data_IF_030692223058
#
_entry.id   IF_030692223058
#
_cell.length_a   1.000
_cell.length_b   1.000
_cell.length_c   1.000
_cell.angle_alpha   90.00
_cell.angle_beta   90.00
_cell.angle_gamma   90.00
#
_symmetry.space_group_name_H-M   'P 1'
#
loop_
_entity.id
_entity.type
_entity.pdbx_description
1 polymer ?
#
# COMPACT_ATOMS: atom_id res chain seq x y z
N UNK A 1 -12.00 32.95 -8.40
CA UNK A 1 -11.85 31.94 -9.43
C UNK A 1 -10.70 30.72 -8.48
N UNK A 2 -9.62 31.17 -8.31
CA UNK A 2 -9.31 30.57 -7.14
C UNK A 2 -9.72 29.49 -5.97
N UNK A 3 -10.93 29.90 -5.81
CA UNK A 3 -11.36 29.21 -4.32
C UNK A 3 -12.31 28.04 -4.71
N UNK A 4 -12.38 27.95 -6.03
CA UNK A 4 -13.31 26.77 -6.75
C UNK A 4 -12.32 25.70 -7.16
N UNK A 5 -11.13 26.21 -7.63
CA UNK A 5 -10.02 25.28 -7.91
C UNK A 5 -9.50 24.70 -6.79
N UNK A 6 -9.37 24.84 -5.52
CA UNK A 6 -8.80 24.75 -4.48
C UNK A 6 -9.86 23.48 -3.90
N UNK A 7 -11.20 23.99 -3.50
CA UNK A 7 -12.42 23.48 -3.11
C UNK A 7 -12.45 21.74 -4.03
N UNK A 8 -11.99 21.87 -5.06
CA UNK A 8 -12.25 20.36 -6.19
C UNK A 8 -11.05 19.94 -5.72
N UNK A 9 -9.63 20.17 -5.33
CA UNK A 9 -8.26 19.02 -5.40
C UNK A 9 -8.52 18.66 -3.77
N UNK A 10 -8.95 19.16 -2.68
CA UNK A 10 -9.40 18.15 -1.23
C UNK A 10 -10.15 17.28 -1.39
N UNK A 11 -11.10 17.82 -2.13
CA UNK A 11 -12.51 17.12 -2.26
C UNK A 11 -12.34 15.51 -2.89
N UNK A 12 -11.20 15.79 -4.05
CA UNK A 12 -11.01 14.88 -5.02
C UNK A 12 -9.84 13.70 -4.06
N UNK A 13 -9.15 14.17 -3.18
CA UNK A 13 -7.72 13.99 -2.22
C UNK A 13 -8.86 12.70 -1.87
N UNK A 14 -9.88 12.98 -0.94
CA UNK A 14 -10.67 12.55 -0.09
C UNK A 14 -11.74 11.74 -0.56
N UNK A 15 -11.97 11.92 -1.96
CA UNK A 15 -12.78 10.90 -2.30
C UNK A 15 -12.49 9.62 -2.35
N UNK A 16 -10.60 9.98 -3.30
CA UNK A 16 -10.15 8.38 -3.68
C UNK A 16 -9.50 8.15 -2.38
N UNK A 17 -9.45 8.60 -1.08
CA UNK A 17 -9.04 7.83 -0.39
C UNK A 17 -10.62 7.02 0.75
N UNK A 18 -11.70 7.96 0.56
CA UNK A 18 -12.43 6.54 0.79
C UNK A 18 -12.97 5.83 -0.12
N UNK A 19 -12.74 5.91 -1.97
CA UNK A 19 -12.83 4.56 -2.57
C UNK A 19 -11.58 3.44 -2.37
N UNK A 20 -10.38 4.24 -2.07
CA UNK A 20 -9.42 2.73 -1.56
C UNK A 20 -9.37 2.71 0.21
N UNK A 21 -10.00 3.21 0.75
CA UNK A 21 -10.20 3.01 1.85
C UNK A 21 -11.56 1.46 1.95
N UNK A 22 -12.55 1.86 1.14
CA UNK A 22 -13.55 0.85 0.79
C UNK A 22 -12.83 -0.80 0.36
N UNK A 23 -12.35 -0.40 -0.83
CA UNK A 23 -11.63 -1.58 -1.27
C UNK A 23 -10.66 -2.14 -0.65
N UNK A 24 -9.59 -1.66 0.61
CA UNK A 24 -9.07 -2.20 1.60
C UNK A 24 -9.97 -2.81 2.75
N UNK A 25 -10.73 -2.28 3.14
CA UNK A 25 -12.10 -3.13 3.80
C UNK A 25 -12.39 -4.36 3.41
N UNK A 26 -13.34 -4.67 2.29
CA UNK A 26 -13.96 -5.07 1.04
C UNK A 26 -12.84 -6.27 0.80
N UNK A 27 -11.73 -6.10 0.29
CA UNK A 27 -10.82 -7.31 0.03
C UNK A 27 -10.86 -8.49 1.35
N UNK A 28 -10.78 -7.64 2.61
CA UNK A 28 -10.38 -8.71 3.85
C UNK A 28 -11.55 -9.00 4.11
N UNK A 29 -12.94 -8.90 3.71
CA UNK A 29 -13.90 -9.42 4.14
C UNK A 29 -14.53 -10.79 3.12
N UNK A 30 -13.89 -10.51 1.84
CA UNK A 30 -14.39 -11.45 0.97
C UNK A 30 -13.82 -12.36 0.87
N UNK A 31 -12.03 -12.49 0.99
CA UNK A 31 -11.15 -13.43 1.62
C UNK A 31 -11.07 -13.73 2.69
N UNK A 32 -11.43 -13.36 3.68
CA UNK A 32 -11.92 -13.98 4.77
C UNK A 32 -13.15 -14.86 4.83
N UNK A 33 -14.18 -14.56 4.38
CA UNK A 33 -15.67 -14.96 4.20
C UNK A 33 -15.77 -16.92 3.55
N UNK A 34 -14.52 -16.58 2.74
CA UNK A 34 -13.94 -17.28 2.00
C UNK A 34 -13.23 -18.94 2.62
N UNK A 35 -12.17 -18.12 3.38
CA UNK A 35 -11.49 -19.23 4.36
C UNK A 35 -12.28 -19.76 5.21
N UNK A 36 -13.24 -18.86 6.11
CA UNK A 36 -14.09 -19.69 6.93
C UNK A 36 -14.92 -20.11 6.22
N UNK A 37 -14.94 -20.44 5.27
CA UNK A 37 -16.19 -21.51 4.04
C UNK A 37 -15.75 -22.97 4.14
N UNK A 38 -14.02 -22.97 3.90
CA UNK A 38 -13.51 -23.87 3.56
C UNK A 38 -13.18 -24.80 4.75
N UNK A 39 -12.99 -24.01 5.65
CA UNK A 39 -12.67 -24.15 7.37
C UNK A 39 -13.83 -25.24 7.72
N UNK A 40 -15.05 -24.83 7.55
CA UNK A 40 -16.42 -25.04 7.89
C UNK A 40 -16.48 -26.27 7.28
N UNK A 41 -16.50 -26.82 5.89
CA UNK A 41 -16.22 -27.59 4.82
C UNK A 41 -15.32 -28.80 5.41
N UNK A 42 -14.24 -28.38 5.74
CA UNK A 42 -12.91 -29.53 6.34
C UNK A 42 -13.64 -29.80 7.09
N UNK A 43 -14.24 -29.21 8.38
CA UNK A 43 -15.00 -29.55 9.64
C UNK A 43 -16.06 -30.68 9.22
N UNK A 44 -16.54 -30.36 8.44
CA UNK A 44 -18.08 -30.76 8.24
C UNK A 44 -17.47 -32.54 7.82
N UNK A 45 -16.67 -31.94 6.47
CA UNK A 45 -16.34 -33.59 6.36
C UNK A 45 -15.41 -34.41 7.14
N UNK A 46 -14.33 -34.01 7.72
CA UNK A 46 -13.96 -34.79 8.90
C UNK A 46 -15.02 -35.74 9.53
N UNK A 47 -16.17 -34.92 10.18
CA UNK A 47 -17.13 -35.26 11.15
C UNK A 47 -18.24 -36.29 10.60
N UNK A 48 -18.31 -36.16 8.80
CA UNK A 48 -19.19 -37.50 8.60
C UNK A 48 -18.37 -38.37 8.00
N UNK A 49 -17.30 -38.48 7.61
CA UNK A 49 -16.31 -39.42 7.41
C UNK A 49 -15.12 -40.01 8.04
N UNK A 50 -15.64 -39.72 9.69
CA UNK A 50 -15.12 -40.14 10.82
C UNK A 50 -14.30 -41.41 11.41
N UNK A 51 -15.53 -42.56 10.49
CA UNK A 51 -14.91 -44.12 10.64
C UNK A 51 -14.56 -44.40 8.62
N UNK A 52 -14.56 -43.66 7.93
CA UNK A 52 -14.22 -44.00 6.71
C UNK A 52 -12.64 -44.09 6.47
N UNK A 53 -12.54 -45.14 5.13
CA UNK A 53 -10.80 -45.62 4.99
C UNK A 53 -10.49 -44.46 4.89
N UNK A 54 -8.72 -44.27 5.50
CA UNK A 54 -8.05 -43.12 5.63
C UNK A 54 -7.25 -42.32 4.46
N UNK A 55 -7.61 -43.50 3.39
CA UNK A 55 -6.57 -43.17 2.01
C UNK A 55 -7.88 -42.03 1.07
N UNK A 56 -8.82 -42.26 0.89
CA UNK A 56 -10.37 -41.56 0.58
C UNK A 56 -10.20 -40.53 1.39
N UNK A 57 -10.62 -40.19 2.69
CA UNK A 57 -10.40 -39.09 3.40
C UNK A 57 -9.42 -38.25 2.94
N UNK A 58 -8.00 -38.58 2.92
CA UNK A 58 -6.79 -37.91 2.68
C UNK A 58 -6.39 -37.17 1.45
N UNK A 59 -7.32 -38.11 0.65
CA UNK A 59 -6.99 -37.62 -0.70
C UNK A 59 -8.26 -35.99 -0.98
N UNK A 60 -9.78 -36.54 -0.03
CA UNK A 60 -10.69 -35.09 -0.64
C UNK A 60 -10.15 -34.02 -0.18
N UNK A 61 -9.63 -34.45 1.34
CA UNK A 61 -8.83 -33.05 2.25
C UNK A 61 -7.90 -32.33 1.50
N UNK A 62 -7.15 -33.22 1.07
CA UNK A 62 -5.82 -32.81 0.14
C UNK A 62 -6.62 -31.47 -0.89
N UNK A 63 -7.35 -31.76 -1.33
CA UNK A 63 -8.31 -30.86 -2.51
C UNK A 63 -8.64 -29.58 -1.24
N UNK A 64 -9.49 -29.95 -0.53
CA UNK A 64 -9.70 -28.65 0.69
C UNK A 64 -8.92 -27.88 0.80
N UNK A 65 -7.30 -28.21 1.20
CA UNK A 65 -6.15 -27.65 1.42
C UNK A 65 -5.63 -27.06 0.10
N UNK A 66 -5.53 -27.18 -0.92
CA UNK A 66 -5.26 -26.83 -2.58
C UNK A 66 -6.15 -25.53 -2.39
N UNK A 67 -7.76 -25.86 -2.89
CA UNK A 67 -8.45 -24.53 -2.19
C UNK A 67 -8.35 -23.20 -1.51
N UNK A 68 -7.73 -23.53 0.08
CA UNK A 68 -7.11 -22.49 0.78
C UNK A 68 -6.09 -21.83 0.22
N UNK A 69 -4.84 -22.72 -0.08
CA UNK A 69 -4.01 -21.99 -0.50
C UNK A 69 -4.00 -21.52 -1.64
N UNK A 70 -5.15 -21.45 -2.84
CA UNK A 70 -5.68 -20.42 -3.63
C UNK A 70 -5.68 -19.79 -3.28
N UNK A 71 -6.84 -19.37 -2.11
CA UNK A 71 -7.82 -18.36 -1.51
C UNK A 71 -6.73 -17.44 -1.28
N UNK A 72 -5.67 -18.10 -0.13
CA UNK A 72 -4.67 -17.22 0.74
C UNK A 72 -3.48 -16.46 -0.71
N UNK A 73 -3.15 -16.90 -1.85
CA UNK A 73 -2.71 -16.88 -2.60
C UNK A 73 -3.27 -15.42 -3.19
N UNK A 74 -4.42 -15.76 -3.54
CA UNK A 74 -5.10 -14.54 -4.24
C UNK A 74 -5.41 -13.46 -3.15
N UNK A 75 -5.41 -13.57 -2.17
CA UNK A 75 -5.65 -12.82 -0.75
C UNK A 75 -4.11 -11.67 -0.83
N UNK A 76 -3.00 -12.70 -1.08
CA UNK A 76 -1.63 -11.53 -0.87
C UNK A 76 -1.47 -11.15 -2.65
N UNK A 77 -1.76 -11.82 -3.48
CA UNK A 77 -1.63 -10.89 -4.84
C UNK A 77 -3.18 -9.74 -4.76
N UNK A 78 -4.03 -9.56 -4.55
CA UNK A 78 -4.89 -8.69 -4.34
C UNK A 78 -4.75 -7.47 -3.56
N UNK A 79 -3.86 -7.58 -2.09
CA UNK A 79 -3.19 -6.95 -1.30
C UNK A 79 -1.85 -6.15 -2.26
N UNK A 80 -1.36 -6.92 -2.92
CA UNK A 80 0.31 -6.52 -3.76
C UNK A 80 -0.53 -5.46 -4.88
N UNK A 81 -1.65 -5.86 -5.51
CA UNK A 81 -2.34 -4.82 -6.56
C UNK A 81 -2.87 -4.04 -5.84
N UNK A 82 -3.37 -3.65 -4.66
CA UNK A 82 -4.52 -2.18 -4.19
C UNK A 82 -2.92 -1.66 -3.40
N UNK A 83 -2.01 -2.13 -3.00
CA UNK A 83 -0.77 -1.70 -2.44
C UNK A 83 -0.54 -0.84 -3.87
N UNK A 84 -0.10 -1.31 -4.83
CA UNK A 84 0.13 -0.43 -5.99
C UNK A 84 -0.73 0.91 -6.73
N UNK A 85 -2.41 0.31 -6.83
CA UNK A 85 -2.69 1.52 -6.77
C UNK A 85 -2.94 2.50 -5.81
N UNK A 86 -2.51 1.95 -4.56
CA UNK A 86 -2.40 3.46 -3.71
C UNK A 86 -1.38 4.41 -3.48
N UNK A 87 -0.37 3.37 -4.01
CA UNK A 87 1.10 4.69 -4.21
C UNK A 87 0.84 5.30 -5.63
N UNK A 88 -0.05 4.73 -6.60
CA UNK A 88 0.30 5.09 -7.82
C UNK A 88 -0.90 6.40 -7.83
N UNK A 89 -1.91 6.46 -6.82
CA UNK A 89 -3.01 7.79 -6.45
C UNK A 89 -2.40 8.87 -5.56
N UNK A 90 -1.02 8.63 -4.81
CA UNK A 90 0.30 9.38 -4.07
C UNK A 90 0.62 10.21 -5.23
N UNK A 91 1.43 9.35 -6.36
CA UNK A 91 1.94 9.44 -7.56
C UNK A 91 1.34 11.10 -8.11
N UNK A 92 0.03 10.73 -8.41
CA UNK A 92 -0.89 10.91 -9.46
C UNK A 92 -1.36 12.68 -8.95
N UNK A 93 -2.00 12.34 -7.07
CA UNK A 93 -2.55 13.26 -6.31
C UNK A 93 -0.71 14.58 -5.71
N UNK A 94 0.36 14.15 -5.81
CA UNK A 94 1.27 14.75 -5.81
C UNK A 94 1.38 15.81 -7.18
N UNK A 95 1.43 15.14 -7.90
CA UNK A 95 1.22 15.72 -9.72
C UNK A 95 0.48 16.94 -9.66
N UNK A 96 -0.95 16.37 -9.23
CA UNK A 96 -1.62 17.74 -9.33
C UNK A 96 -1.54 18.75 -8.42
N UNK A 97 -0.95 18.52 -7.09
CA UNK A 97 -0.44 19.68 -6.56
C UNK A 97 0.41 20.33 -7.05
N UNK A 98 1.38 20.14 -7.59
CA UNK A 98 2.66 20.62 -8.04
C UNK A 98 1.93 21.76 -9.52
N UNK A 99 1.13 21.20 -10.37
CA UNK A 99 0.30 21.65 -11.28
C UNK A 99 -0.76 22.69 -11.01
N UNK A 100 -1.31 22.35 -9.98
CA UNK A 100 -2.63 23.41 -9.53
C UNK A 100 -1.88 24.61 -8.54
N UNK A 101 -0.89 24.62 -7.80
CA UNK A 101 0.26 25.35 -7.67
C UNK A 101 1.16 25.96 -8.07
N UNK A 102 1.56 25.49 -9.45
CA UNK A 102 2.24 26.09 -10.45
C UNK A 102 3.90 25.82 -9.98
N UNK A 103 3.93 25.01 -8.86
CA UNK A 103 5.34 24.22 -7.99
C UNK A 103 6.42 24.21 -9.48
N UNK A 104 7.52 24.79 -9.66
CA UNK A 104 8.66 24.63 -9.59
C UNK A 104 10.00 23.95 -9.07
N UNK A 105 9.70 22.60 -9.42
CA UNK A 105 10.43 21.69 -8.72
C UNK A 105 12.05 22.20 -8.52
N UNK A 106 12.47 22.22 -7.19
CA UNK A 106 14.06 22.92 -7.20
C UNK A 106 14.62 21.49 -7.94
N UNK A 107 15.87 21.89 -8.87
CA UNK A 107 16.86 20.98 -9.38
C UNK A 107 16.51 19.23 -8.86
N UNK A 108 16.21 18.59 -9.97
CA UNK A 108 16.16 17.17 -10.23
C UNK A 108 17.43 16.64 -10.54
N UNK A 109 18.59 17.03 -10.22
CA UNK A 109 19.57 16.94 -9.78
C UNK A 109 19.75 16.15 -8.80
N UNK A 110 19.56 16.67 -7.72
CA UNK A 110 19.78 15.80 -6.10
C UNK A 110 18.63 15.06 -5.99
N UNK A 111 17.29 14.58 -6.30
CA UNK A 111 16.32 13.78 -6.07
C UNK A 111 16.49 12.58 -6.55
N UNK A 112 16.26 11.35 -6.05
CA UNK A 112 16.51 10.22 -6.53
C UNK A 112 15.29 10.07 -7.36
N UNK A 113 13.85 10.86 -7.16
CA UNK A 113 12.61 10.60 -8.00
C UNK A 113 12.02 12.12 -7.55
N UNK A 114 10.87 12.32 -8.34
CA UNK A 114 10.12 13.43 -8.10
C UNK A 114 9.39 13.64 -7.21
N UNK A 115 8.67 12.77 -6.49
CA UNK A 115 8.56 12.49 -5.29
C UNK A 115 9.74 13.13 -4.06
N UNK A 116 10.23 12.47 -4.24
CA UNK A 116 11.69 13.07 -2.78
C UNK A 116 12.05 14.69 -3.64
N UNK A 117 11.88 14.96 -4.21
CA UNK A 117 12.45 16.10 -4.96
C UNK A 117 10.99 17.13 -4.19
N UNK A 118 10.21 16.89 -4.62
CA UNK A 118 8.99 17.64 -3.95
C UNK A 118 8.67 17.47 -2.40
N UNK A 119 8.86 16.43 -2.14
CA UNK A 119 9.18 16.43 -0.97
C UNK A 119 10.04 17.52 0.29
N UNK A 120 11.28 17.01 -0.44
CA UNK A 120 12.37 17.51 0.03
C UNK A 120 12.66 19.42 -0.27
N UNK A 121 11.69 19.66 -1.33
CA UNK A 121 11.19 21.13 -1.39
C UNK A 121 10.27 21.55 -0.24
N UNK A 122 9.24 21.08 0.02
CA UNK A 122 8.54 21.50 0.62
C UNK A 122 9.02 21.56 2.69
N UNK A 123 9.85 20.49 2.61
CA UNK A 123 10.36 20.28 4.05
C UNK A 123 11.39 21.86 4.08
N UNK A 124 12.53 22.08 3.24
CA UNK A 124 13.06 22.96 2.79
C UNK A 124 12.67 24.28 2.91
N UNK A 125 11.65 24.58 2.35
CA UNK A 125 10.58 26.17 2.16
C UNK A 125 9.46 26.25 2.44
N UNK A 126 8.76 25.44 3.22
CA UNK A 126 7.85 25.69 3.91
C UNK A 126 8.04 25.68 5.24
N UNK A 127 9.04 24.99 5.50
CA UNK A 127 8.83 24.26 7.33
C UNK A 127 8.09 23.50 7.83
N UNK A 128 7.30 22.62 6.44
CA UNK A 128 6.01 22.11 7.17
C UNK A 128 6.01 21.09 7.73
N UNK A 129 4.49 20.94 8.85
CA UNK A 129 4.35 19.82 10.13
C UNK A 129 4.88 18.67 9.38
N UNK A 130 5.22 18.16 8.46
CA UNK A 130 5.05 16.84 7.40
C UNK A 130 5.83 15.99 8.78
N UNK A 131 5.96 14.97 9.47
CA UNK A 131 6.87 13.73 9.83
C UNK A 131 7.63 13.56 9.00
N UNK A 132 8.74 13.68 9.61
CA UNK A 132 10.31 12.67 8.96
C UNK A 132 9.88 11.39 8.20
N UNK A 133 9.70 11.17 9.77
CA UNK A 133 9.27 9.58 9.56
C UNK A 133 8.18 8.85 8.37
N UNK A 134 7.16 9.25 8.22
CA UNK A 134 5.79 9.27 7.69
C UNK A 134 6.47 10.03 5.35
N UNK A 135 7.65 10.78 5.18
CA UNK A 135 8.11 10.87 4.32
C UNK A 135 8.80 9.53 4.39
N UNK A 136 9.91 8.99 5.13
CA UNK A 136 10.53 8.09 4.76
C UNK A 136 9.86 6.66 4.70
N UNK A 137 8.79 6.57 5.55
CA UNK A 137 7.87 5.38 5.11
C UNK A 137 7.51 5.33 3.49
N UNK A 138 6.87 6.44 3.62
CA UNK A 138 6.14 6.51 1.91
C UNK A 138 7.48 6.37 1.14
N UNK A 139 8.28 7.61 1.06
CA UNK A 139 9.19 7.61 -0.19
C UNK A 139 10.45 6.72 -0.03
N UNK A 140 10.64 6.24 0.90
CA UNK A 140 12.00 5.43 1.16
C UNK A 140 11.26 3.80 0.63
N UNK A 141 10.85 3.04 2.02
CA UNK A 141 10.20 1.78 1.75
C UNK A 141 8.84 1.50 1.11
N UNK A 142 7.76 2.30 1.06
CA UNK A 142 6.49 1.94 -0.16
C UNK A 142 7.09 2.27 -1.10
N UNK A 143 8.26 2.51 -1.59
CA UNK A 143 8.81 3.31 -3.34
C UNK A 143 9.51 1.94 -3.57
N UNK A 144 10.28 1.57 -2.40
CA UNK A 144 11.25 -0.02 -2.90
C UNK A 144 10.02 -1.12 -3.03
N UNK A 145 9.58 -1.25 -2.00
CA UNK A 145 8.50 -2.00 -2.04
C UNK A 145 7.50 -2.30 -3.12
N UNK A 146 7.09 -1.17 -4.12
CA UNK A 146 6.00 -0.77 -5.11
C UNK A 146 6.83 -1.41 -5.96
N UNK A 147 8.39 -0.63 -6.44
CA UNK A 147 9.20 -1.28 -7.44
C UNK A 147 9.65 -2.89 -7.66
N UNK A 148 9.36 -3.55 -6.17
CA UNK A 148 9.45 -5.03 -6.25
C UNK A 148 8.13 -5.37 -6.66
N UNK A 149 7.09 -5.39 -6.44
CA UNK A 149 5.99 -5.48 -6.68
C UNK A 149 5.67 -5.94 -8.57
N UNK A 150 6.26 -3.92 -8.57
CA UNK A 150 5.84 -3.53 -10.21
C UNK A 150 7.08 -4.44 -11.08
N UNK A 151 8.11 -5.19 -10.57
CA UNK A 151 9.54 -5.31 -11.37
C UNK A 151 9.86 -6.69 -10.77
N UNK A 152 9.34 -7.33 -10.55
CA UNK A 152 9.90 -8.31 -9.36
C UNK A 152 11.20 -7.96 -8.47
N UNK A 153 11.89 -9.23 -8.72
CA UNK A 153 13.30 -9.06 -8.33
C UNK A 153 14.04 -7.60 -8.33
N UNK A 154 14.62 -6.76 -7.47
CA UNK A 154 15.58 -6.02 -7.21
C UNK A 154 16.76 -6.58 -7.30
N UNK A 155 17.22 -6.49 -8.62
CA UNK A 155 18.83 -6.49 -8.97
C UNK A 155 19.53 -6.03 -8.49
N UNK A 156 19.74 -5.01 -7.67
CA UNK A 156 20.50 -4.23 -6.61
C UNK A 156 21.05 -4.28 -5.63
N UNK A 157 21.85 -5.05 -5.05
CA UNK A 157 22.09 -5.49 -3.58
C UNK A 157 21.65 -4.57 -2.82
N UNK A 158 21.95 -3.23 -3.00
CA UNK A 158 22.06 -2.28 -1.65
C UNK A 158 20.52 -1.65 -1.68
N UNK A 159 19.94 -2.09 -2.73
CA UNK A 159 18.02 -1.66 -2.80
C UNK A 159 17.57 -3.09 -1.66
N UNK A 160 18.15 -4.34 -2.13
CA UNK A 160 17.32 -5.31 -1.16
C UNK A 160 17.79 -5.43 0.38
N UNK A 161 18.91 -4.79 0.23
CA UNK A 161 19.35 -4.52 1.78
C UNK A 161 18.53 -3.48 2.65
N UNK A 162 18.32 -2.27 1.40
CA UNK A 162 17.73 -1.49 2.04
C UNK A 162 16.19 -1.48 2.44
N UNK A 163 15.59 -2.31 1.58
CA UNK A 163 14.22 -3.02 1.83
C UNK A 163 14.20 -3.65 2.93
N UNK A 164 14.97 -4.48 3.23
CA UNK A 164 14.94 -5.51 4.28
C UNK A 164 14.77 -4.54 5.67
N UNK A 165 16.13 -3.92 5.91
CA UNK A 165 15.90 -2.95 6.96
C UNK A 165 15.00 -2.00 7.12
N UNK A 166 13.92 -1.16 6.14
CA UNK A 166 12.62 -0.86 6.08
C UNK A 166 11.94 -1.53 6.84
N UNK A 167 11.27 -2.98 6.01
CA UNK A 167 10.13 -3.96 6.15
C UNK A 167 10.88 -4.28 8.30
N UNK A 168 11.91 -4.92 8.41
CA UNK A 168 11.99 -4.65 9.82
C UNK A 168 11.63 -3.66 10.62
N UNK A 169 12.26 -1.89 10.26
CA UNK A 169 11.57 -1.05 10.96
C UNK A 169 9.87 -0.85 11.09
N UNK A 170 9.31 -1.11 9.47
CA UNK A 170 8.43 -0.14 9.78
C UNK A 170 6.96 -1.58 9.55
N UNK A 171 7.46 -3.01 9.25
CA UNK A 171 6.63 -3.96 9.66
C UNK A 171 6.11 -3.88 8.71
N UNK A 172 4.77 -4.87 8.35
CA UNK A 172 3.47 -4.78 7.45
C UNK A 172 3.84 -6.05 6.36
N UNK A 173 5.36 -6.56 6.51
CA UNK A 173 6.00 -7.25 5.07
C UNK A 173 6.52 -8.54 5.74
N UNK A 174 5.87 -9.61 5.04
CA UNK A 174 7.18 -10.93 5.79
C UNK A 174 7.81 -11.17 4.32
N UNK A 175 8.82 -11.46 4.16
CA UNK A 175 10.25 -12.14 3.11
C UNK A 175 10.02 -13.16 2.97
N UNK A 176 10.02 -13.81 2.15
CA UNK A 176 10.55 -15.33 1.28
C UNK A 176 12.20 -15.51 1.21
N UNK A 177 13.01 -15.93 1.70
CA UNK A 177 14.77 -16.03 1.13
C UNK A 177 15.25 -14.78 0.35
N UNK A 178 14.89 -13.84 0.58
CA UNK A 178 15.42 -12.16 0.69
C UNK A 178 15.40 -12.02 -0.74
N UNK A 179 14.13 -12.76 -1.91
CA UNK A 179 13.55 -12.39 -3.14
C UNK A 179 12.43 -11.77 -3.10
N UNK A 180 11.64 -12.17 -2.26
CA UNK A 180 9.82 -12.45 -2.09
C UNK A 180 9.63 -11.83 -1.18
N UNK A 181 8.97 -10.66 -1.13
CA UNK A 181 8.18 -9.65 -0.18
C UNK A 181 6.55 -9.87 -0.40
N UNK A 182 5.73 -10.04 0.73
CA UNK A 182 3.80 -10.42 1.03
C UNK A 182 3.96 -9.51 2.28
N UNK A 183 2.62 -8.60 1.80
CA UNK A 183 1.70 -7.94 2.53
C UNK A 183 1.30 -8.96 3.75
N UNK A 184 1.49 -8.82 5.00
CA UNK A 184 0.94 -9.90 6.08
C UNK A 184 -0.54 -9.27 6.16
N UNK A 185 -0.90 -8.66 5.99
CA UNK A 185 -2.01 -8.13 6.52
C UNK A 185 -2.20 -6.30 5.69
N UNK A 186 -4.15 -6.66 5.91
CA UNK A 186 -4.72 -5.00 5.12
C UNK A 186 -4.46 -3.54 6.61
N UNK A 187 -3.94 -3.83 7.74
CA UNK A 187 -3.68 -3.08 9.01
C UNK A 187 -1.97 -1.96 8.05
N UNK A 188 -1.44 -2.68 7.33
CA UNK A 188 -0.32 -1.98 6.78
C UNK A 188 -1.23 -1.34 5.38
N UNK A 189 -1.83 -1.76 4.71
CA UNK A 189 -2.96 -0.74 3.74
C UNK A 189 -3.17 -0.16 4.35
N UNK A 190 -4.25 0.07 5.18
CA UNK A 190 -4.82 1.16 5.71
C UNK A 190 -3.63 1.82 6.57
N UNK A 191 -2.30 1.59 7.31
CA UNK A 191 -1.27 2.54 7.23
C UNK A 191 -0.43 3.49 6.25
N UNK A 192 -0.47 3.02 5.76
CA UNK A 192 -0.11 3.24 4.06
C UNK A 192 -1.18 4.64 3.43
N UNK A 193 -2.41 3.97 3.56
CA UNK A 193 -3.47 4.84 3.08
C UNK A 193 -3.60 6.26 3.69
N UNK A 194 -3.22 5.83 5.44
CA UNK A 194 -3.67 7.32 6.35
C UNK A 194 -2.73 7.82 6.10
N UNK A 195 -1.47 7.35 5.82
CA UNK A 195 -0.08 8.29 5.77
C UNK A 195 -0.23 8.91 4.13
N UNK A 196 -0.83 8.70 3.28
CA UNK A 196 -0.83 9.29 1.75
C UNK A 196 -1.64 10.25 1.97
N UNK A 197 -2.37 10.12 2.92
CA UNK A 197 -3.77 11.50 3.29
C UNK A 197 -3.10 12.43 3.61
N UNK A 198 -2.56 11.98 5.12
CA UNK A 198 -1.89 13.11 6.00
C UNK A 198 -1.07 14.12 5.13
N UNK A 199 -0.07 13.02 4.17
CA UNK A 199 1.27 13.89 3.32
C UNK A 199 0.39 14.99 2.69
N UNK A 200 -0.53 14.89 1.54
CA UNK A 200 -1.28 14.71 0.49
C UNK A 200 -2.17 16.23 1.54
N UNK A 201 -2.67 16.26 2.36
CA UNK A 201 -3.65 17.08 3.08
C UNK A 201 -2.87 18.12 4.03
N UNK A 202 -1.66 17.62 4.39
CA UNK A 202 -0.48 18.58 4.53
C UNK A 202 -0.03 19.98 3.76
N UNK A 203 0.46 19.11 2.91
CA UNK A 203 1.13 19.79 1.45
C UNK A 203 -0.15 20.84 1.07
N UNK A 204 -1.71 20.07 0.95
CA UNK A 204 -2.54 21.02 0.55
C UNK A 204 -2.44 22.54 1.16
N UNK A 205 -2.90 22.31 2.50
CA UNK A 205 -3.12 23.48 3.58
C UNK A 205 -1.79 24.12 3.36
N UNK A 206 -0.44 23.76 3.81
CA UNK A 206 0.66 24.40 3.53
C UNK A 206 0.96 25.73 2.03
N UNK A 207 0.34 25.30 1.19
CA UNK A 207 0.56 26.02 0.03
C UNK A 207 -1.06 27.16 0.13
N UNK A 208 -2.25 26.50 0.96
CA UNK A 208 -3.30 27.82 0.73
C UNK A 208 -2.77 28.50 1.79
N UNK A 209 -2.24 28.46 2.84
CA UNK A 209 -1.88 28.93 3.84
C UNK A 209 -0.76 30.62 3.00
N UNK A 210 0.30 30.07 2.59
CA UNK A 210 0.88 31.07 1.70
C UNK A 210 -0.03 32.08 0.69
N UNK A 211 -0.94 31.62 -0.26
CA UNK A 211 -1.78 32.38 -0.66
C UNK A 211 -2.65 33.07 -0.60
N UNK A 212 -2.76 33.22 1.33
CA UNK A 212 -3.61 34.09 1.51
C UNK A 212 -2.57 35.35 2.07
N UNK A 213 -1.34 35.16 2.35
CA UNK A 213 -0.56 36.07 2.99
C UNK A 213 -0.20 36.77 1.41
#
# INVERSE_FOLDING_TARGET
>A
MIGRARTNLRAEIEDQYEILSFLVSDISSHYQEQVDDVEEKVAEFKKVNANEDYEIVSSELRNFYAASEICDSRCVQSRQILFCAIFAYYETMLNRIIVSYNIRPCNQRDAKSMVEGICKFFLDKYHSSLEIENLVFINEYCRLLRNHFMHGFLSDESKRKALCNYSERFGGTTYYSDIYYEIVDNSFLVKVLKTVLEILTTLDDALCEQRNE
#
